data_IF_949800800715
#
_entry.id   IF_949800800715
#
_cell.length_a   1.000
_cell.length_b   1.000
_cell.length_c   1.000
_cell.angle_alpha   90.00
_cell.angle_beta   90.00
_cell.angle_gamma   90.00
#
_symmetry.space_group_name_H-M   'P 1'
#
loop_
_entity.id
_entity.type
_entity.pdbx_description
1 polymer ?
#
# COMPACT_ATOMS: atom_id res chain seq x y z
N UNK A 1 17.39 -13.78 -0.91
CA UNK A 1 17.56 -12.86 -0.32
C UNK A 1 16.63 -12.36 0.72
N UNK A 2 16.78 -11.64 1.58
CA UNK A 2 16.44 -11.09 2.63
C UNK A 2 15.00 -10.29 2.56
N UNK A 3 13.86 -10.67 2.81
CA UNK A 3 12.52 -10.06 2.68
C UNK A 3 12.34 -8.63 2.62
N UNK A 4 13.35 -8.83 3.95
CA UNK A 4 13.65 -6.65 4.37
C UNK A 4 14.47 -6.35 3.56
N UNK A 5 15.20 -6.77 2.45
CA UNK A 5 16.34 -6.01 1.20
C UNK A 5 15.01 -4.65 0.86
N UNK A 6 15.71 -3.81 0.75
CA UNK A 6 15.28 -2.47 -0.11
C UNK A 6 14.42 -3.26 -1.06
N UNK A 7 13.43 -2.88 -1.54
CA UNK A 7 12.67 -3.63 -2.63
C UNK A 7 11.53 -2.00 -3.72
N UNK A 8 12.78 -2.14 -4.78
CA UNK A 8 12.49 -1.21 -5.68
C UNK A 8 11.31 -1.11 -6.53
N UNK A 9 10.71 -2.35 -6.70
CA UNK A 9 9.45 -2.69 -7.19
C UNK A 9 8.21 -2.14 -6.31
N UNK A 10 8.28 -2.44 -4.76
CA UNK A 10 7.38 -1.59 -3.51
C UNK A 10 7.79 0.13 -3.54
N UNK A 11 8.97 0.22 -4.01
CA UNK A 11 8.54 1.91 -4.49
C UNK A 11 8.05 2.41 -5.50
N UNK A 12 8.24 1.93 -6.35
CA UNK A 12 7.76 2.33 -7.75
C UNK A 12 5.80 2.00 -7.66
N UNK A 13 5.61 0.69 -7.36
CA UNK A 13 4.40 0.89 -7.01
C UNK A 13 3.46 1.83 -5.72
N UNK A 14 4.34 2.16 -4.71
CA UNK A 14 3.69 3.29 -3.75
C UNK A 14 3.60 4.37 -4.18
N UNK A 15 4.33 4.90 -5.20
CA UNK A 15 4.96 6.17 -5.96
C UNK A 15 3.64 6.14 -7.15
N UNK A 16 3.72 5.42 -7.78
CA UNK A 16 2.33 5.51 -9.05
C UNK A 16 0.78 5.49 -8.18
N UNK A 17 0.39 4.61 -7.14
CA UNK A 17 -0.48 4.25 -6.43
C UNK A 17 -0.65 5.50 -5.57
N UNK A 18 -0.24 5.29 -4.34
CA UNK A 18 -0.84 6.21 -2.61
C UNK A 18 -0.10 7.23 -3.11
N UNK A 19 1.11 7.79 -3.53
CA UNK A 19 2.08 8.85 -3.55
C UNK A 19 0.90 9.82 -4.91
N UNK A 20 0.98 9.47 -5.75
CA UNK A 20 -0.14 10.01 -6.79
C UNK A 20 -1.24 10.50 -6.56
N UNK A 21 -2.02 9.69 -5.95
CA UNK A 21 -3.55 9.91 -4.71
C UNK A 21 -3.51 10.71 -3.98
N UNK A 22 -2.07 11.49 -3.46
CA UNK A 22 -1.92 11.82 -2.35
C UNK A 22 -1.50 13.20 -2.92
N UNK A 23 -0.97 13.24 -4.00
CA UNK A 23 -0.35 14.95 -4.76
C UNK A 23 -1.13 15.44 -5.76
N UNK A 24 -1.94 14.26 -6.74
CA UNK A 24 -2.89 14.86 -8.16
C UNK A 24 -4.44 14.62 -7.33
N UNK A 25 -4.68 13.75 -6.19
CA UNK A 25 -5.80 13.32 -6.10
C UNK A 25 -6.11 12.11 -7.23
N UNK A 26 -5.54 11.94 -8.33
CA UNK A 26 -5.26 10.85 -9.28
C UNK A 26 -5.82 9.42 -8.24
N UNK A 27 -6.67 8.24 -8.67
CA UNK A 27 -6.80 6.95 -8.50
C UNK A 27 -6.54 5.97 -9.90
N UNK A 28 -5.06 5.54 -9.42
CA UNK A 28 -4.87 4.84 -10.05
C UNK A 28 -5.38 3.15 -9.67
N UNK A 29 -6.59 2.27 -9.79
CA UNK A 29 -6.90 1.43 -9.19
C UNK A 29 -6.12 -0.06 -9.47
N UNK A 30 -5.31 0.00 -10.36
CA UNK A 30 -4.62 -0.96 -11.32
C UNK A 30 -3.06 -0.72 -10.30
N UNK A 31 -2.69 0.24 -10.05
CA UNK A 31 -1.60 0.35 -9.30
C UNK A 31 -1.68 0.07 -7.65
N UNK A 32 -2.56 0.77 -7.15
CA UNK A 32 -3.22 0.48 -6.23
C UNK A 32 -3.38 -1.66 -5.64
N UNK A 33 -4.35 -1.98 -6.77
CA UNK A 33 -4.21 -3.55 -6.68
C UNK A 33 -2.90 -4.08 -6.50
N UNK A 34 -1.87 -3.73 -7.40
CA UNK A 34 -0.51 -4.33 -7.71
C UNK A 34 0.31 -4.28 -6.47
N UNK A 35 -0.03 -2.71 -5.27
CA UNK A 35 0.61 -2.58 -4.54
C UNK A 35 0.27 -3.78 -3.43
N UNK A 36 -0.56 -3.80 -3.39
CA UNK A 36 -1.56 -4.64 -2.48
C UNK A 36 -1.56 -5.88 -2.54
N UNK A 37 -1.06 -6.49 -3.67
CA UNK A 37 -1.09 -7.92 -3.86
C UNK A 37 0.65 -7.98 -3.55
N UNK A 38 1.52 -7.29 -4.18
CA UNK A 38 2.92 -7.11 -3.77
C UNK A 38 3.23 -7.16 -2.29
N UNK A 39 2.39 -6.38 -1.78
CA UNK A 39 2.30 -6.64 0.04
C UNK A 39 1.89 -7.63 0.58
N UNK A 40 1.24 -8.19 -0.05
CA UNK A 40 0.58 -9.31 0.51
C UNK A 40 1.55 -10.54 0.36
N UNK A 41 2.47 -10.42 -1.09
CA UNK A 41 3.15 -11.60 -1.12
C UNK A 41 4.58 -11.58 -0.58
N UNK A 42 4.72 -10.24 0.32
CA UNK A 42 5.56 -10.23 0.94
C UNK A 42 5.67 -10.29 2.21
N UNK A 43 4.20 -10.38 2.72
CA UNK A 43 3.64 -10.96 4.28
C UNK A 43 4.29 -12.75 4.12
N UNK A 44 3.77 -13.12 3.23
CA UNK A 44 4.00 -13.98 3.42
C UNK A 44 5.92 -14.81 4.08
N UNK A 45 6.75 -14.03 3.49
CA UNK A 45 8.13 -14.27 3.75
C UNK A 45 8.79 -13.67 4.75
N UNK A 46 7.86 -12.30 5.02
CA UNK A 46 8.30 -11.66 6.25
C UNK A 46 7.85 -12.42 7.46
N UNK A 47 6.98 -13.53 7.64
CA UNK A 47 6.64 -14.23 9.01
C UNK A 47 7.57 -15.16 9.63
N UNK A 48 8.96 -15.21 8.44
CA UNK A 48 10.19 -16.10 9.08
C UNK A 48 11.48 -14.83 9.34
N UNK A 49 11.06 -13.33 9.22
CA UNK A 49 11.90 -12.52 9.75
C UNK A 49 12.00 -11.59 11.12
N UNK A 50 12.85 -11.84 11.78
CA UNK A 50 12.89 -11.10 13.30
C UNK A 50 12.49 -9.76 13.22
N UNK A 51 12.48 -9.21 11.86
CA UNK A 51 12.37 -7.79 12.16
C UNK A 51 12.30 -7.06 10.65
N UNK A 52 11.02 -6.29 10.82
CA UNK A 52 10.78 -5.62 9.50
C UNK A 52 11.21 -4.20 8.80
N UNK A 53 11.21 -4.43 7.52
CA UNK A 53 12.19 -3.21 7.23
C UNK A 53 10.94 -2.32 6.94
N UNK A 54 11.61 -0.72 7.44
CA UNK A 54 11.04 0.65 7.73
C UNK A 54 10.24 0.75 6.38
N UNK A 55 11.18 0.00 4.96
CA UNK A 55 9.83 0.94 3.64
C UNK A 55 8.94 0.11 3.85
N UNK A 56 8.73 -0.93 4.16
CA UNK A 56 7.48 -1.69 4.35
C UNK A 56 6.50 -1.22 5.07
N UNK A 57 6.74 -0.85 6.53
CA UNK A 57 5.95 -0.22 7.63
C UNK A 57 5.62 1.14 7.23
N UNK A 58 6.71 1.86 6.31
CA UNK A 58 6.11 3.32 5.68
C UNK A 58 5.23 3.31 4.55
N UNK A 59 5.43 1.95 3.38
CA UNK A 59 4.25 1.78 2.71
C UNK A 59 3.12 1.74 3.10
N UNK A 60 2.57 0.59 4.23
CA UNK A 60 1.43 0.44 4.49
C UNK A 60 1.07 1.62 5.32
N UNK A 61 1.96 2.36 6.20
CA UNK A 61 1.57 3.35 7.11
C UNK A 61 0.77 4.63 6.10
N UNK A 62 1.72 5.03 5.01
CA UNK A 62 1.12 5.73 3.75
C UNK A 62 -0.08 5.53 3.48
N UNK A 63 -0.13 4.06 2.82
CA UNK A 63 -1.26 3.93 2.20
C UNK A 63 -2.84 4.47 3.19
N UNK A 64 -2.70 3.72 4.18
CA UNK A 64 -3.52 3.64 4.76
C UNK A 64 -3.99 5.24 4.97
N UNK A 65 -3.35 5.76 5.92
CA UNK A 65 -3.18 7.47 5.93
C UNK A 65 -4.25 8.28 4.45
N UNK A 66 -3.56 7.94 3.75
CA UNK A 66 -4.23 8.40 1.81
C UNK A 66 -5.27 8.15 1.77
N UNK A 67 -5.37 6.73 2.12
CA UNK A 67 -6.89 5.99 1.73
C UNK A 67 -8.01 6.98 2.59
N UNK A 68 -7.98 7.33 4.10
CA UNK A 68 -8.82 7.45 4.84
C UNK A 68 -8.85 8.98 4.96
N UNK A 69 -7.70 9.96 4.47
CA UNK A 69 -7.85 10.99 4.04
C UNK A 69 -8.49 11.52 2.64
N UNK A 70 -8.68 10.55 1.35
CA UNK A 70 -9.32 10.86 0.62
C UNK A 70 -10.07 10.25 -0.07
N UNK A 71 -11.18 8.92 1.23
CA UNK A 71 -12.20 8.37 0.74
C UNK A 71 -13.54 9.37 1.66
N UNK A 72 -13.46 10.38 2.14
CA UNK A 72 -14.19 11.50 2.43
C UNK A 72 -14.53 11.71 0.59
N UNK A 73 -13.55 12.11 0.62
CA UNK A 73 -13.73 12.86 -0.96
C UNK A 73 -13.73 12.62 -2.30
N UNK A 74 -13.33 11.31 -2.34
CA UNK A 74 -13.29 10.43 -3.83
C UNK A 74 -14.51 9.40 -3.59
N UNK A 75 -15.16 8.84 -4.32
CA UNK A 75 -15.99 7.98 -3.94
C UNK A 75 -15.07 6.68 -4.72
N UNK A 76 -14.22 6.82 -5.30
CA UNK A 76 -13.65 5.26 -6.10
C UNK A 76 -12.70 5.31 -5.26
N UNK A 77 -11.99 5.52 -3.70
CA UNK A 77 -11.30 5.85 -3.27
C UNK A 77 -11.75 4.79 -1.95
N UNK A 78 -13.35 5.07 -1.95
CA UNK A 78 -13.95 4.78 -0.67
C UNK A 78 -14.23 3.12 -0.73
N UNK A 79 -14.68 2.95 -2.29
CA UNK A 79 -14.51 1.92 -2.49
C UNK A 79 -13.81 0.53 -1.55
N UNK A 80 -12.58 1.56 -1.71
CA UNK A 80 -11.00 0.35 -1.43
C UNK A 80 -11.14 0.22 0.45
N UNK A 81 -12.09 1.39 1.34
CA UNK A 81 -12.31 1.53 2.50
C UNK A 81 -13.35 -0.24 2.77
N UNK A 82 -13.97 -0.45 2.22
CA UNK A 82 -14.65 -1.59 2.04
C UNK A 82 -13.95 -3.23 2.67
N UNK A 83 -12.88 -3.23 1.51
CA UNK A 83 -12.00 -4.29 1.26
C UNK A 83 -11.02 -4.29 2.49
N UNK A 84 -10.66 -3.18 2.84
CA UNK A 84 -9.95 -3.15 4.07
C UNK A 84 -10.47 -3.14 5.45
N UNK A 85 -11.91 -2.77 5.66
CA UNK A 85 -12.74 -3.23 7.19
C UNK A 85 -13.25 -4.44 7.22
N UNK A 86 -13.19 -5.33 6.59
CA UNK A 86 -13.60 -6.99 6.87
C UNK A 86 -12.17 -7.72 6.88
N UNK A 87 -10.94 -7.46 7.30
CA UNK A 87 -9.63 -7.35 8.11
C UNK A 87 -9.41 -7.03 9.70
N UNK A 88 -10.67 -6.55 9.85
CA UNK A 88 -10.37 -5.86 11.36
C UNK A 88 -11.64 -6.57 12.32
#
# INVERSE_FOLDING_TARGET
>A
MSENHFDPILEELKERSVDRLMKADTFDASAFEALKDHLWRKAEGLKHESSISKQVLFSLRSAVATIRSRAEYLPSVREQLIGLTILS
#
